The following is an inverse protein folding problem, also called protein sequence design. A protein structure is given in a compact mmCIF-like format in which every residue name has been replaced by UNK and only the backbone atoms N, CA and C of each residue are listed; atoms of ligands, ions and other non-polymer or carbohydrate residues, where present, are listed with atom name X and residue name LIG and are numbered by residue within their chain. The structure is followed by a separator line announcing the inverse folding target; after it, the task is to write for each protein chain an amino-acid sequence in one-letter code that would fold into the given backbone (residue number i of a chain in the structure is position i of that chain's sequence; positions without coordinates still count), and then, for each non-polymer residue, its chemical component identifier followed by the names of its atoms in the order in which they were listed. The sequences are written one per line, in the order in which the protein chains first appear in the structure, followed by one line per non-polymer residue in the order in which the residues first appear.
data_IF_391041762064
#
_entry.id   IF_391041762064
#
_cell.length_a   1.000
_cell.length_b   1.000
_cell.length_c   1.000
_cell.angle_alpha   90.00
_cell.angle_beta   90.00
_cell.angle_gamma   90.00
#
_symmetry.space_group_name_H-M   'P 1'
#
loop_
_entity.id
_entity.type
_entity.pdbx_description
1 polymer ?
#
# COMPACT_ATOMS: atom_id res chain seq x y z
N UNK A 1 -17.52 -20.64 72.34
CA UNK A 1 -17.53 -22.06 72.80
C UNK A 1 -16.37 -22.80 71.50
N UNK A 2 -15.18 -22.87 71.73
CA UNK A 2 -14.37 -23.62 72.50
C UNK A 2 -14.28 -25.41 71.62
N UNK A 3 -13.30 -25.61 71.57
CA UNK A 3 -12.62 -27.13 71.42
C UNK A 3 -12.90 -28.30 70.23
N UNK A 4 -12.39 -28.43 69.14
CA UNK A 4 -11.34 -29.41 69.35
C UNK A 4 -10.70 -30.86 69.42
N UNK A 5 -10.20 -31.95 68.67
CA UNK A 5 -9.68 -32.85 68.84
C UNK A 5 -10.42 -34.12 68.64
N UNK A 6 -10.65 -35.29 67.68
CA UNK A 6 -9.64 -36.21 67.64
C UNK A 6 -9.06 -37.20 66.39
N UNK A 7 -7.96 -37.40 66.48
CA UNK A 7 -7.45 -39.07 65.43
C UNK A 7 -7.55 -39.92 66.90
N UNK A 8 -6.70 -40.90 66.30
CA UNK A 8 -6.00 -41.87 65.66
C UNK A 8 -6.42 -43.31 65.34
N UNK A 9 -5.85 -43.92 63.95
CA UNK A 9 -5.33 -45.37 63.76
C UNK A 9 -4.64 -45.84 62.56
N UNK A 10 -3.91 -45.84 62.24
CA UNK A 10 -3.00 -46.79 61.20
C UNK A 10 -2.25 -48.03 61.77
N UNK A 11 -2.30 -49.28 61.15
CA UNK A 11 -1.02 -49.66 59.87
C UNK A 11 -1.31 -50.72 58.94
N UNK A 12 -0.24 -50.87 58.52
CA UNK A 12 0.29 -51.64 57.63
C UNK A 12 -0.36 -51.77 55.78
N UNK A 13 1.32 -51.34 54.89
CA UNK A 13 1.58 -51.60 53.52
C UNK A 13 1.39 -53.04 53.02
N UNK A 14 1.46 -53.48 52.45
CA UNK A 14 1.57 -53.38 50.85
C UNK A 14 1.53 -54.53 49.95
N UNK A 15 0.93 -54.09 48.56
CA UNK A 15 0.15 -55.00 47.64
C UNK A 15 0.93 -54.99 46.58
N UNK A 16 1.62 -56.30 45.86
CA UNK A 16 1.90 -56.62 44.60
C UNK A 16 1.06 -56.82 43.11
N UNK A 17 1.41 -56.29 42.05
CA UNK A 17 0.35 -56.38 41.03
C UNK A 17 1.79 -56.40 39.86
N UNK A 18 2.62 -57.87 40.02
CA UNK A 18 2.67 -58.35 38.86
C UNK A 18 1.69 -59.68 38.68
N UNK A 19 0.75 -59.96 38.24
CA UNK A 19 0.08 -61.06 37.62
C UNK A 19 -1.04 -60.89 36.71
N UNK A 20 -1.20 -59.92 36.22
CA UNK A 20 -2.44 -60.16 35.49
C UNK A 20 -2.31 -59.36 33.71
N UNK A 21 -1.20 -58.63 33.10
CA UNK A 21 -1.37 -58.23 31.96
C UNK A 21 -0.39 -58.88 31.02
N UNK A 22 0.02 -59.76 31.18
CA UNK A 22 1.14 -60.78 30.85
C UNK A 22 0.80 -61.76 30.56
N UNK A 23 -0.68 -62.42 29.71
CA UNK A 23 -0.89 -63.53 29.27
C UNK A 23 -2.08 -63.50 28.26
N UNK A 24 -1.26 -63.40 27.07
CA UNK A 24 -1.81 -64.03 25.61
C UNK A 24 -2.86 -62.64 25.37
N UNK A 25 -1.71 -61.93 24.02
CA UNK A 25 -2.68 -62.22 22.63
C UNK A 25 -1.05 -62.15 22.08
N UNK A 26 -0.67 -63.65 21.91
CA UNK A 26 0.30 -64.27 21.32
C UNK A 26 -0.18 -64.90 19.84
N UNK A 27 0.79 -64.22 18.98
CA UNK A 27 1.03 -65.47 17.62
C UNK A 27 0.73 -64.77 16.08
N UNK A 28 1.90 -64.24 15.57
CA UNK A 28 2.45 -64.83 14.94
C UNK A 28 3.41 -64.09 13.78
N UNK A 29 4.93 -64.77 13.88
CA UNK A 29 5.51 -65.42 12.77
C UNK A 29 6.21 -63.48 11.78
N UNK A 30 7.37 -63.08 11.73
CA UNK A 30 8.47 -63.56 10.71
C UNK A 30 9.27 -62.52 10.49
N UNK A 31 10.39 -63.13 9.97
CA UNK A 31 11.65 -63.19 9.75
C UNK A 31 13.25 -62.21 10.62
N UNK A 32 13.72 -62.81 10.34
CA UNK A 32 15.25 -62.67 10.29
C UNK A 32 15.46 -60.88 9.91
N UNK A 33 16.20 -59.95 10.65
CA UNK A 33 17.37 -59.08 10.67
C UNK A 33 17.35 -57.99 11.03
N UNK A 34 17.73 -57.63 12.33
CA UNK A 34 18.20 -56.67 13.10
C UNK A 34 19.78 -56.46 13.55
N UNK A 35 20.50 -56.51 12.67
CA UNK A 35 21.68 -56.16 13.15
C UNK A 35 22.08 -54.94 12.63
N UNK A 36 21.46 -53.67 11.85
CA UNK A 36 21.23 -52.74 11.14
C UNK A 36 20.97 -51.39 11.65
N UNK A 37 20.22 -51.34 13.03
CA UNK A 37 19.68 -50.49 13.21
C UNK A 37 20.83 -49.77 14.62
N UNK A 38 21.51 -50.41 15.14
CA UNK A 38 22.27 -50.27 16.10
C UNK A 38 23.49 -48.96 15.73
N UNK A 39 23.46 -48.62 14.25
CA UNK A 39 25.00 -47.87 14.10
C UNK A 39 24.39 -46.40 13.37
N UNK A 40 23.05 -46.36 13.29
CA UNK A 40 22.93 -45.20 12.38
C UNK A 40 22.96 -43.37 13.25
N UNK A 41 23.08 -43.57 14.75
CA UNK A 41 23.13 -42.21 15.69
C UNK A 41 24.52 -41.63 15.86
N UNK A 42 25.09 -42.67 16.54
CA UNK A 42 26.78 -42.18 16.49
C UNK A 42 27.04 -41.97 14.88
N UNK A 43 26.83 -42.96 13.90
CA UNK A 43 27.35 -42.47 12.50
C UNK A 43 26.93 -40.97 12.05
N UNK A 44 26.16 -40.51 12.58
CA UNK A 44 25.04 -39.07 12.29
C UNK A 44 26.35 -37.84 13.14
N UNK A 45 26.40 -38.43 14.41
CA UNK A 45 27.25 -37.59 15.52
C UNK A 45 29.00 -37.56 15.06
N UNK A 46 29.26 -38.56 14.83
CA UNK A 46 30.71 -39.06 13.87
C UNK A 46 30.88 -37.85 12.58
N UNK A 47 29.89 -37.95 11.52
CA UNK A 47 29.68 -37.72 10.72
C UNK A 47 29.88 -35.91 10.44
N UNK A 48 28.94 -35.52 11.65
CA UNK A 48 29.10 -34.33 11.69
C UNK A 48 30.19 -33.51 12.44
N UNK A 49 30.88 -34.35 13.37
CA UNK A 49 32.25 -34.39 14.16
C UNK A 49 33.34 -34.03 12.80
N UNK A 50 33.36 -34.92 11.83
CA UNK A 50 34.54 -35.11 10.79
C UNK A 50 34.53 -34.13 10.11
N UNK A 51 33.06 -33.20 9.57
CA UNK A 51 32.99 -32.52 8.92
C UNK A 51 33.12 -30.80 9.30
N UNK A 52 33.18 -30.66 10.92
CA UNK A 52 32.92 -29.51 11.26
C UNK A 52 34.13 -29.48 13.07
N UNK A 53 34.75 -30.42 13.37
CA UNK A 53 35.60 -30.38 14.05
C UNK A 53 36.84 -29.59 13.44
N UNK A 54 37.67 -29.80 12.57
CA UNK A 54 38.79 -28.96 11.86
C UNK A 54 37.98 -27.17 11.78
N UNK A 55 37.30 -27.21 11.47
CA UNK A 55 36.59 -26.13 11.52
C UNK A 55 36.32 -24.99 12.70
N UNK A 56 35.84 -26.09 13.80
CA UNK A 56 36.06 -25.18 15.14
C UNK A 56 37.29 -24.79 15.75
N UNK A 57 38.21 -25.98 15.61
CA UNK A 57 39.51 -26.01 16.11
C UNK A 57 40.40 -24.79 14.86
N UNK A 58 39.82 -24.48 14.30
CA UNK A 58 40.44 -22.80 13.41
C UNK A 58 39.96 -21.53 14.10
N UNK A 59 38.77 -21.67 14.03
CA UNK A 59 38.74 -20.97 15.28
C UNK A 59 38.71 -20.93 16.84
N UNK A 60 39.60 -21.99 17.56
CA UNK A 60 39.83 -21.39 18.99
C UNK A 60 39.30 -22.40 19.38
N UNK A 61 38.10 -22.96 19.09
CA UNK A 61 37.14 -24.38 20.11
C UNK A 61 37.33 -25.71 19.77
N UNK A 62 37.56 -26.30 20.87
CA UNK A 62 37.82 -27.77 20.81
C UNK A 62 36.32 -28.65 20.86
N UNK A 63 36.19 -29.50 20.50
CA UNK A 63 35.05 -30.13 20.34
C UNK A 63 34.03 -30.29 22.22
N UNK A 64 33.03 -29.97 22.11
CA UNK A 64 33.17 -30.05 23.74
C UNK A 64 32.75 -31.35 24.12
N UNK A 65 32.75 -31.87 25.10
CA UNK A 65 32.08 -33.36 25.93
C UNK A 65 30.64 -33.17 25.39
N UNK A 66 29.77 -32.26 25.74
CA UNK A 66 28.79 -31.74 25.63
C UNK A 66 28.35 -32.61 24.91
N UNK A 67 28.60 -32.53 23.54
CA UNK A 67 28.86 -33.06 22.42
C UNK A 67 29.27 -34.25 21.45
N UNK A 68 30.27 -35.07 22.56
CA UNK A 68 30.77 -36.60 22.86
C UNK A 68 29.89 -37.38 22.07
N UNK A 69 30.38 -37.76 21.18
CA UNK A 69 29.11 -38.85 20.09
C UNK A 69 28.98 -39.78 20.95
N UNK A 70 29.45 -40.34 22.03
CA UNK A 70 28.82 -41.16 23.33
C UNK A 70 28.07 -40.93 24.28
N UNK A 71 28.24 -39.78 24.46
CA UNK A 71 26.97 -39.35 25.40
C UNK A 71 25.06 -38.85 24.98
N UNK A 72 25.41 -39.61 23.23
CA UNK A 72 23.42 -39.53 22.56
C UNK A 72 23.02 -40.80 23.34
N UNK A 73 22.15 -40.99 23.67
CA UNK A 73 21.32 -42.56 24.06
C UNK A 73 20.87 -43.42 22.75
N UNK A 74 21.28 -44.62 22.94
CA UNK A 74 21.86 -45.71 21.87
C UNK A 74 19.98 -45.92 21.70
N UNK A 75 19.09 -46.06 22.74
CA UNK A 75 17.77 -46.86 23.01
C UNK A 75 16.73 -45.77 22.71
N UNK A 76 15.45 -46.24 21.70
CA UNK A 76 14.18 -46.17 21.67
C UNK A 76 13.99 -44.34 21.78
N UNK A 77 14.08 -43.45 21.47
CA UNK A 77 13.40 -42.13 20.96
C UNK A 77 13.04 -41.73 19.85
N UNK A 78 12.26 -41.17 19.33
CA UNK A 78 11.86 -40.34 18.16
C UNK A 78 12.81 -39.79 17.56
N UNK A 79 13.51 -39.89 16.35
CA UNK A 79 14.00 -39.15 15.42
C UNK A 79 13.62 -37.69 15.00
N UNK A 80 14.37 -37.19 15.59
CA UNK A 80 13.80 -35.12 15.17
C UNK A 80 14.91 -35.16 14.11
N UNK A 81 15.28 -35.91 12.98
CA UNK A 81 16.14 -35.41 11.86
C UNK A 81 14.87 -35.19 10.61
N UNK A 82 14.51 -35.12 9.85
CA UNK A 82 14.10 -35.64 8.74
C UNK A 82 14.68 -36.28 7.59
N UNK A 83 14.14 -37.09 7.45
CA UNK A 83 14.97 -38.39 6.24
C UNK A 83 14.63 -37.49 5.26
N UNK A 84 16.21 -37.50 4.38
CA UNK A 84 16.49 -37.04 3.04
C UNK A 84 16.42 -38.32 2.38
N UNK A 85 14.89 -38.20 1.60
CA UNK A 85 14.89 -38.99 0.59
C UNK A 85 15.37 -38.52 -0.71
N UNK A 86 16.63 -38.73 -1.15
CA UNK A 86 17.39 -38.69 -2.07
C UNK A 86 18.28 -40.40 -2.29
N UNK A 87 17.63 -41.17 -3.30
CA UNK A 87 18.65 -41.60 -4.68
C UNK A 87 19.04 -42.91 -4.03
N UNK A 88 17.84 -44.30 -4.44
CA UNK A 88 18.76 -45.20 -4.99
C UNK A 88 18.71 -46.01 -6.24
N UNK A 89 19.66 -45.60 -7.01
CA UNK A 89 19.90 -45.91 -8.68
C UNK A 89 19.00 -46.70 -9.27
N UNK A 90 18.64 -46.52 -9.64
CA UNK A 90 18.36 -48.26 -10.98
C UNK A 90 19.10 -47.70 -12.54
N UNK A 91 20.03 -48.99 -12.79
CA UNK A 91 20.58 -48.46 -14.23
C UNK A 91 19.85 -48.72 -15.37
N UNK A 92 20.63 -47.05 -16.31
CA UNK A 92 19.48 -46.99 -17.41
C UNK A 92 20.71 -46.62 -18.19
N UNK A 93 21.19 -47.30 -19.40
CA UNK A 93 22.22 -47.58 -20.69
C UNK A 93 22.24 -46.29 -21.14
N UNK A 94 23.35 -45.67 -21.55
CA UNK A 94 23.85 -44.11 -22.05
C UNK A 94 23.22 -43.94 -23.75
N UNK A 95 22.47 -43.20 -23.96
CA UNK A 95 22.72 -42.06 -25.04
C UNK A 95 22.82 -41.10 -25.16
N UNK A 96 22.85 -40.05 -25.58
CA UNK A 96 23.24 -37.97 -25.81
C UNK A 96 22.55 -37.34 -26.48
N UNK A 97 21.62 -36.75 -25.97
CA UNK A 97 20.92 -35.71 -26.32
C UNK A 97 20.51 -34.82 -25.47
N UNK A 98 19.89 -33.39 -25.59
CA UNK A 98 19.99 -32.55 -25.09
C UNK A 98 20.30 -31.78 -24.01
N UNK A 99 21.04 -31.01 -24.29
CA UNK A 99 21.40 -28.99 -24.01
C UNK A 99 21.36 -29.08 -22.28
N UNK A 100 22.34 -28.52 -21.82
CA UNK A 100 22.85 -28.02 -20.74
C UNK A 100 21.29 -27.43 -20.14
N UNK A 101 20.83 -27.68 -19.11
CA UNK A 101 19.91 -26.83 -17.93
C UNK A 101 21.20 -26.34 -16.73
N UNK A 102 21.69 -25.32 -17.08
CA UNK A 102 22.71 -24.91 -15.70
C UNK A 102 22.05 -24.58 -14.63
N UNK A 103 22.97 -25.14 -13.15
CA UNK A 103 22.50 -25.13 -11.73
C UNK A 103 22.15 -24.10 -11.26
N UNK A 104 20.96 -23.25 -11.06
CA UNK A 104 20.37 -22.08 -10.67
C UNK A 104 21.39 -21.96 -8.83
N UNK A 105 22.12 -20.78 -9.29
CA UNK A 105 22.30 -20.13 -8.07
C UNK A 105 21.58 -20.13 -6.74
N UNK A 106 21.59 -20.51 -5.69
CA UNK A 106 21.14 -20.14 -4.72
C UNK A 106 21.88 -18.65 -4.54
N UNK A 107 20.21 -18.18 -5.07
CA UNK A 107 20.47 -16.53 -4.34
C UNK A 107 20.25 -16.74 -2.34
N UNK A 108 21.08 -16.30 -1.86
CA UNK A 108 20.69 -15.95 -0.37
C UNK A 108 19.93 -14.76 -0.16
N UNK A 109 18.75 -14.58 0.13
CA UNK A 109 18.52 -12.91 0.30
C UNK A 109 16.74 -12.43 -0.08
N UNK A 110 16.43 -13.96 -1.06
CA UNK A 110 14.72 -13.89 -1.31
C UNK A 110 13.69 -13.75 -0.48
N UNK A 111 13.21 -13.01 -0.26
CA UNK A 111 11.85 -13.03 0.55
C UNK A 111 11.33 -13.97 0.55
N UNK A 112 10.77 -14.78 1.57
CA UNK A 112 9.76 -16.37 1.04
C UNK A 112 8.34 -15.60 2.38
N UNK A 113 7.55 -15.85 1.21
CA UNK A 113 5.54 -15.31 2.37
C UNK A 113 5.91 -16.48 3.80
N UNK A 114 5.83 -15.93 5.13
CA UNK A 114 5.95 -16.24 6.30
C UNK A 114 3.68 -17.38 5.89
N UNK A 115 4.18 -18.39 6.73
CA UNK A 115 2.74 -19.03 6.93
C UNK A 115 1.66 -17.79 6.66
N UNK A 116 2.10 -17.04 8.38
CA UNK A 116 0.28 -16.29 8.75
C UNK A 116 -0.06 -14.92 8.06
N UNK A 117 1.09 -14.99 6.42
CA UNK A 117 0.66 -14.24 5.28
C UNK A 117 0.29 -14.65 4.20
N UNK A 118 0.47 -15.93 3.91
CA UNK A 118 -0.52 -16.86 3.20
C UNK A 118 -1.94 -15.83 2.37
N UNK A 119 -1.93 -15.96 1.54
CA UNK A 119 -3.64 -15.92 1.22
C UNK A 119 -3.73 -16.99 0.15
N UNK A 120 -5.49 -17.72 -0.10
CA UNK A 120 -5.97 -18.45 -0.63
C UNK A 120 -5.20 -18.17 -2.55
N UNK A 121 -4.84 -19.16 -3.17
CA UNK A 121 -4.44 -19.48 -4.50
C UNK A 121 -5.32 -18.26 -5.73
N UNK A 122 -6.52 -18.96 -5.08
CA UNK A 122 -7.57 -18.30 -6.14
C UNK A 122 -7.78 -16.34 -6.06
N UNK A 123 -7.24 -15.65 -5.18
CA UNK A 123 -7.08 -14.57 -5.05
C UNK A 123 -5.70 -13.50 -6.07
N UNK A 124 -4.15 -14.51 -6.44
CA UNK A 124 -3.70 -14.15 -7.64
C UNK A 124 -2.72 -12.77 -6.58
N UNK A 125 -3.15 -12.82 -5.00
CA UNK A 125 -2.07 -11.57 -4.55
C UNK A 125 -0.86 -11.51 -4.96
N UNK A 126 0.04 -10.84 -4.80
CA UNK A 126 1.55 -10.47 -5.09
C UNK A 126 2.15 -9.72 -3.52
N UNK A 127 3.31 -10.52 -3.22
CA UNK A 127 3.72 -9.38 -2.38
C UNK A 127 5.15 -9.36 -2.14
N UNK A 128 5.82 -8.17 -2.56
CA UNK A 128 7.37 -8.43 -2.31
C UNK A 128 8.04 -9.77 -3.39
N UNK A 129 7.30 -9.45 -4.46
CA UNK A 129 7.81 -10.81 -5.71
C UNK A 129 7.32 -12.13 -4.98
N UNK A 130 6.93 -12.45 -4.48
CA UNK A 130 6.07 -13.71 -4.11
C UNK A 130 4.86 -13.93 -4.05
N UNK A 131 3.95 -15.04 -4.87
CA UNK A 131 2.30 -15.28 -5.36
C UNK A 131 2.17 -15.61 -3.61
N UNK A 132 0.72 -15.29 -3.72
CA UNK A 132 -0.53 -15.89 -2.63
C UNK A 132 -0.01 -15.14 -1.47
N UNK A 133 0.76 -14.41 -1.27
CA UNK A 133 0.98 -13.53 -0.25
C UNK A 133 0.52 -11.83 0.15
N UNK A 134 0.25 -11.84 1.10
CA UNK A 134 -0.16 -10.26 1.51
C UNK A 134 0.87 -9.47 2.31
N UNK A 135 0.00 -8.73 1.94
CA UNK A 135 0.58 -7.61 3.41
C UNK A 135 -0.08 -7.48 4.54
N UNK A 136 0.23 -7.12 6.07
CA UNK A 136 -0.43 -7.29 6.99
C UNK A 136 -1.44 -6.25 7.28
N UNK A 137 -2.35 -6.67 7.95
CA UNK A 137 -3.52 -5.20 8.03
C UNK A 137 -4.23 -5.74 9.07
N UNK A 138 -3.18 -5.66 10.50
CA UNK A 138 -3.60 -6.02 12.03
C UNK A 138 -3.18 -4.79 12.34
N UNK A 139 -3.79 -3.42 13.02
CA UNK A 139 -3.00 -2.34 13.87
C UNK A 139 -2.75 -2.75 15.30
N UNK A 140 -3.61 -4.06 16.11
CA UNK A 140 -2.91 -4.32 17.39
C UNK A 140 -1.70 -4.81 17.39
N UNK A 141 -1.11 -5.86 16.00
CA UNK A 141 -0.16 -7.02 16.60
C UNK A 141 1.12 -6.53 16.09
N UNK A 142 2.21 -6.67 16.30
CA UNK A 142 3.41 -6.14 16.08
C UNK A 142 4.25 -6.59 15.26
N UNK A 143 4.51 -5.76 14.22
CA UNK A 143 4.28 -5.84 12.73
C UNK A 143 3.60 -5.95 11.89
N UNK A 144 2.33 -6.36 12.12
CA UNK A 144 0.83 -6.04 11.80
C UNK A 144 0.28 -5.13 11.38
N UNK A 145 1.38 -3.91 10.85
CA UNK A 145 1.45 -3.25 9.61
C UNK A 145 2.64 -3.01 9.14
N UNK A 146 2.77 -2.79 8.06
CA UNK A 146 4.03 -2.57 7.05
C UNK A 146 5.08 -1.19 7.42
N UNK A 147 4.42 -0.26 7.33
CA UNK A 147 4.94 1.56 7.59
C UNK A 147 4.51 2.07 8.95
N UNK A 148 3.57 2.09 9.18
CA UNK A 148 2.69 2.80 10.32
C UNK A 148 2.55 2.17 11.52
N UNK A 149 2.37 2.87 12.51
CA UNK A 149 2.18 2.65 13.98
C UNK A 149 0.75 2.80 13.97
N UNK A 150 -0.15 2.29 15.14
CA UNK A 150 -1.50 2.57 15.43
C UNK A 150 -2.01 3.63 15.11
N UNK A 151 -1.20 4.47 16.62
CA UNK A 151 -1.37 6.20 16.46
C UNK A 151 -1.51 6.75 15.48
N UNK A 152 -0.16 6.48 14.78
CA UNK A 152 0.11 7.21 13.55
C UNK A 152 -1.15 6.95 12.30
N UNK A 153 -1.82 5.68 12.52
CA UNK A 153 -2.52 5.58 11.44
C UNK A 153 -4.03 6.04 11.88
N UNK A 154 -4.56 6.22 13.56
CA UNK A 154 -5.45 6.96 14.08
C UNK A 154 -5.74 8.36 13.89
N UNK A 155 -4.28 8.83 13.71
CA UNK A 155 -3.84 10.40 13.58
C UNK A 155 -4.27 10.79 12.39
N UNK A 156 -4.00 10.08 11.39
CA UNK A 156 -3.83 10.67 9.65
C UNK A 156 -5.16 10.09 9.35
N UNK A 157 -6.08 8.96 10.30
CA UNK A 157 -7.56 8.99 9.58
C UNK A 157 -8.08 10.06 10.33
N UNK A 158 -8.12 10.29 11.82
CA UNK A 158 -9.05 11.99 11.72
C UNK A 158 -8.84 12.96 11.26
N UNK A 159 -7.54 12.99 11.06
CA UNK A 159 -6.80 14.43 9.75
C UNK A 159 -7.81 14.32 9.06
N UNK A 160 -7.59 13.09 7.89
CA UNK A 160 -8.46 12.89 6.83
C UNK A 160 -9.77 12.88 6.53
N UNK A 161 -10.16 12.94 8.25
CA UNK A 161 -11.67 12.66 8.55
C UNK A 161 -12.34 14.12 8.33
N UNK A 162 -11.51 14.77 9.14
CA UNK A 162 -11.84 16.29 9.19
C UNK A 162 -11.85 17.07 8.11
N UNK A 163 -11.11 17.26 7.64
CA UNK A 163 -10.78 17.81 6.84
C UNK A 163 -11.56 17.59 4.96
N UNK A 164 -11.66 15.91 4.78
CA UNK A 164 -12.87 15.97 3.91
C UNK A 164 -14.13 16.31 4.14
N UNK A 165 -14.58 16.43 5.41
CA UNK A 165 -15.78 17.09 6.21
C UNK A 165 -15.72 18.50 5.51
N UNK A 166 -14.59 19.38 5.73
CA UNK A 166 -14.57 20.78 5.80
C UNK A 166 -14.82 21.10 4.09
N UNK A 167 -14.15 20.33 3.34
CA UNK A 167 -13.84 20.07 1.60
C UNK A 167 -15.45 19.94 1.62
N UNK A 168 -15.94 18.75 1.53
CA UNK A 168 -17.28 18.44 1.20
C UNK A 168 -18.37 19.43 1.29
N UNK A 169 -17.79 19.71 2.59
CA UNK A 169 -19.01 21.50 2.89
C UNK A 169 -18.59 22.92 2.42
N UNK A 170 -17.42 22.67 1.70
CA UNK A 170 -17.10 24.14 1.00
C UNK A 170 -17.48 23.88 -0.42
N UNK A 171 -17.03 22.55 -0.99
CA UNK A 171 -17.25 22.39 -2.62
C UNK A 171 -18.66 22.10 -2.52
N UNK A 172 -19.60 21.20 -1.94
CA UNK A 172 -20.52 21.09 -2.04
C UNK A 172 -21.96 22.39 -2.08
N UNK A 173 -21.02 23.53 -0.95
CA UNK A 173 -22.24 24.88 -1.26
C UNK A 173 -21.89 25.29 -2.46
N UNK A 174 -20.54 25.66 -3.05
CA UNK A 174 -19.99 25.99 -4.60
C UNK A 174 -21.35 25.45 -5.04
N UNK A 175 -21.03 23.90 -5.51
CA UNK A 175 -22.15 22.81 -6.29
C UNK A 175 -23.57 23.72 -6.32
N UNK A 176 -23.99 23.46 -4.97
CA UNK A 176 -25.28 24.53 -4.49
C UNK A 176 -25.64 25.85 -5.04
N UNK A 177 -24.95 26.52 -5.31
CA UNK A 177 -25.21 27.75 -5.46
C UNK A 177 -25.01 27.93 -7.22
N UNK A 178 -24.03 27.43 -8.05
CA UNK A 178 -23.98 27.18 -9.02
C UNK A 178 -25.75 26.34 -9.58
N UNK A 179 -26.25 25.07 -9.07
CA UNK A 179 -27.15 24.43 -9.10
C UNK A 179 -28.61 25.77 -8.89
N UNK A 180 -29.01 26.79 -7.93
CA UNK A 180 -29.84 27.64 -8.02
C UNK A 180 -29.48 28.43 -9.03
N UNK A 181 -28.07 29.05 -9.50
CA UNK A 181 -28.27 30.09 -10.51
C UNK A 181 -27.33 29.60 -11.61
N UNK A 182 -27.64 28.66 -12.63
CA UNK A 182 -26.78 28.66 -13.78
C UNK A 182 -26.36 29.69 -14.63
N UNK A 183 -27.77 30.06 -15.12
CA UNK A 183 -27.27 31.33 -15.72
C UNK A 183 -26.22 32.50 -15.67
N UNK A 184 -26.21 32.26 -14.30
CA UNK A 184 -24.97 33.52 -14.02
C UNK A 184 -23.92 33.25 -14.14
N UNK A 185 -23.60 31.99 -14.38
CA UNK A 185 -21.80 31.56 -14.81
C UNK A 185 -21.62 30.95 -15.70
N UNK A 186 -20.54 32.09 -17.14
CA UNK A 186 -20.48 31.34 -17.94
C UNK A 186 -19.21 30.94 -18.44
N UNK A 187 -18.50 30.70 -19.74
CA UNK A 187 -17.23 30.33 -19.50
C UNK A 187 -16.60 32.27 -19.21
N UNK A 188 -15.00 31.86 -19.20
CA UNK A 188 -14.10 31.00 -18.49
C UNK A 188 -14.43 30.38 -17.58
N UNK A 189 -15.41 30.41 -16.25
CA UNK A 189 -15.56 30.02 -14.94
C UNK A 189 -16.07 29.07 -14.66
N UNK A 190 -16.74 28.36 -15.66
CA UNK A 190 -17.55 26.81 -15.38
C UNK A 190 -16.48 25.90 -15.10
N UNK A 191 -15.44 25.79 -15.40
CA UNK A 191 -14.52 24.43 -15.28
C UNK A 191 -14.10 24.54 -13.43
N UNK A 192 -14.46 25.84 -13.16
CA UNK A 192 -14.07 25.58 -11.20
C UNK A 192 -15.58 25.26 -10.73
N UNK A 193 -16.71 25.38 -11.67
CA UNK A 193 -17.73 24.33 -10.93
C UNK A 193 -17.42 23.00 -11.12
N UNK A 194 -17.00 22.61 -12.53
CA UNK A 194 -17.30 20.87 -12.80
C UNK A 194 -15.85 20.68 -11.49
N UNK A 195 -15.00 21.33 -11.59
CA UNK A 195 -13.15 21.32 -10.23
C UNK A 195 -14.32 20.83 -8.92
N UNK A 196 -15.24 21.85 -8.64
CA UNK A 196 -15.71 21.75 -7.18
C UNK A 196 -16.23 20.09 -7.37
N UNK A 197 -17.11 20.16 -7.84
CA UNK A 197 -17.86 18.85 -8.20
C UNK A 197 -17.14 17.56 -7.84
N UNK A 198 -15.87 17.97 -8.95
CA UNK A 198 -15.47 16.49 -8.26
C UNK A 198 -14.73 16.29 -6.86
N UNK A 199 -14.16 17.77 -6.34
CA UNK A 199 -13.31 17.34 -5.17
C UNK A 199 -14.82 17.16 -4.55
N UNK A 200 -15.70 17.47 -4.60
CA UNK A 200 -17.19 16.93 -3.20
C UNK A 200 -17.11 15.58 -3.23
N UNK A 201 -17.17 14.99 -4.85
CA UNK A 201 -17.08 13.56 -4.94
C UNK A 201 -15.72 12.76 -3.79
N UNK A 202 -14.59 13.31 -4.34
CA UNK A 202 -13.57 12.81 -3.45
C UNK A 202 -13.75 12.40 -2.05
N UNK A 203 -14.13 14.04 -1.68
CA UNK A 203 -14.58 14.34 -0.40
C UNK A 203 -15.73 13.03 0.25
N UNK A 204 -16.36 12.97 -0.54
CA UNK A 204 -17.53 11.84 0.00
C UNK A 204 -16.84 10.72 0.31
N UNK A 205 -16.27 9.97 -0.96
CA UNK A 205 -15.32 8.65 -0.66
C UNK A 205 -14.31 8.88 0.19
N UNK A 206 -13.56 10.06 0.54
CA UNK A 206 -12.69 9.54 1.92
C UNK A 206 -13.84 10.01 3.38
N UNK A 207 -14.58 10.67 3.37
CA UNK A 207 -15.45 10.42 4.67
C UNK A 207 -16.30 8.82 4.54
N UNK A 208 -16.54 7.95 3.44
CA UNK A 208 -17.25 6.72 3.52
C UNK A 208 -15.71 5.43 3.83
N UNK A 209 -14.61 6.38 3.75
CA UNK A 209 -13.07 5.43 3.64
C UNK A 209 -13.01 5.94 5.30
N UNK A 210 -13.59 7.02 5.89
CA UNK A 210 -13.44 7.30 7.45
C UNK A 210 -14.33 6.32 8.07
N UNK A 211 -15.97 6.01 7.60
CA UNK A 211 -16.73 5.67 8.39
C UNK A 211 -16.54 4.19 8.44
N UNK A 212 -15.56 3.11 7.15
CA UNK A 212 -15.76 1.67 6.73
C UNK A 212 -14.81 1.57 7.99
N UNK A 213 -13.54 2.51 7.92
CA UNK A 213 -12.25 2.37 8.11
C UNK A 213 -11.43 0.78 7.75
N UNK A 214 -11.43 0.20 9.00
CA UNK A 214 -10.32 -1.40 8.25
C UNK A 214 -11.10 -1.95 7.47
N UNK A 215 -12.66 -2.14 7.67
CA UNK A 215 -13.22 -2.95 6.84
C UNK A 215 -13.62 -3.01 5.39
N UNK A 216 -13.09 -2.32 4.82
CA UNK A 216 -12.62 -1.96 3.69
C UNK A 216 -11.44 -2.35 2.73
N UNK A 217 -10.49 -2.00 3.43
CA UNK A 217 -9.34 -1.98 3.31
C UNK A 217 -8.85 -3.52 3.56
N UNK A 218 -8.73 -3.99 4.35
CA UNK A 218 -8.27 -5.40 4.85
C UNK A 218 -9.34 -6.26 4.76
N UNK A 219 -8.65 -7.19 4.59
CA UNK A 219 -9.52 -8.63 4.11
C UNK A 219 -9.94 -9.38 5.78
N UNK A 220 -10.81 -10.35 5.20
CA UNK A 220 -11.81 -10.88 6.72
C UNK A 220 -10.46 -11.65 7.08
N UNK A 221 -10.39 -12.33 8.24
CA UNK A 221 -9.26 -13.42 8.52
C UNK A 221 -9.14 -14.42 7.94
N UNK A 222 -8.29 -14.85 7.26
CA UNK A 222 -8.79 -16.78 6.67
C UNK A 222 -8.10 -17.21 7.91
N UNK A 223 -7.89 -18.55 7.59
CA UNK A 223 -7.29 -19.83 8.19
C UNK A 223 -5.34 -19.09 8.72
N UNK A 224 -5.14 -17.77 8.40
CA UNK A 224 -3.94 -17.70 9.14
C UNK A 224 -4.28 -16.56 10.16
N UNK A 225 -3.06 -16.28 11.31
CA UNK A 225 -3.13 -15.58 12.47
C UNK A 225 -2.96 -14.30 11.99
N UNK A 226 -3.38 -13.64 10.53
CA UNK A 226 -2.77 -12.29 10.43
C UNK A 226 -4.28 -11.44 9.17
N UNK A 227 -4.78 -10.45 9.52
CA UNK A 227 -5.60 -9.92 7.99
C UNK A 227 -4.91 -9.28 7.27
N UNK A 228 -5.20 -9.80 6.15
CA UNK A 228 -4.12 -8.91 4.79
C UNK A 228 -4.83 -7.89 3.94
N UNK A 229 -3.89 -6.97 3.50
CA UNK A 229 -4.80 -6.09 2.89
C UNK A 229 -5.12 -6.37 1.56
N UNK A 230 -6.55 -6.00 1.12
CA UNK A 230 -6.68 -5.99 0.02
C UNK A 230 -6.32 -5.47 -1.43
N UNK A 231 -5.99 -6.36 -2.46
CA UNK A 231 -5.61 -6.72 -3.47
C UNK A 231 -6.40 -6.70 -4.37
N UNK A 232 -6.54 -6.31 -5.79
CA UNK A 232 -7.48 -6.63 -6.67
C UNK A 232 -8.62 -5.87 -6.64
N UNK A 233 -9.97 -6.27 -7.45
CA UNK A 233 -10.99 -5.99 -7.57
C UNK A 233 -12.42 -6.60 -6.92
N UNK A 234 -11.69 -7.85 -6.41
CA UNK A 234 -12.67 -9.03 -5.44
C UNK A 234 -13.79 -8.45 -4.70
N UNK A 235 -13.57 -7.23 -3.93
CA UNK A 235 -14.12 -6.72 -2.81
C UNK A 235 -14.37 -5.40 -2.82
N UNK A 236 -16.09 -5.88 -3.08
CA UNK A 236 -16.67 -4.68 -3.64
C UNK A 236 -16.10 -3.04 -3.20
N UNK A 237 -16.77 -3.08 -2.09
CA UNK A 237 -16.19 -1.73 -1.19
C UNK A 237 -15.05 -1.33 -1.56
N UNK A 238 -13.88 -1.65 -1.38
CA UNK A 238 -12.62 -1.15 -2.21
C UNK A 238 -12.86 -0.89 -3.29
N UNK A 239 -13.16 -1.67 -4.56
CA UNK A 239 -13.57 -1.04 -5.84
C UNK A 239 -13.89 -0.14 -6.09
N UNK A 240 -15.36 0.11 -5.25
CA UNK A 240 -16.20 1.36 -5.28
C UNK A 240 -15.42 2.82 -5.08
N UNK A 241 -14.94 2.62 -3.79
CA UNK A 241 -13.99 3.79 -3.32
C UNK A 241 -12.85 4.16 -4.09
N UNK A 242 -12.11 3.22 -4.70
CA UNK A 242 -11.19 3.36 -5.73
C UNK A 242 -12.08 4.05 -7.31
N UNK A 243 -12.95 3.78 -7.60
CA UNK A 243 -13.32 4.10 -8.62
C UNK A 243 -13.61 5.28 -8.60
N UNK A 244 -14.69 6.01 -7.45
CA UNK A 244 -15.03 7.29 -7.38
C UNK A 244 -14.08 8.11 -7.27
N UNK A 245 -12.27 7.68 -6.23
CA UNK A 245 -11.57 8.51 -5.99
C UNK A 245 -10.39 8.66 -7.06
N UNK A 246 -10.28 7.37 -7.72
CA UNK A 246 -9.32 7.87 -9.13
C UNK A 246 -10.21 8.21 -10.20
N UNK A 247 -11.36 7.86 -10.44
CA UNK A 247 -11.93 8.93 -11.56
C UNK A 247 -12.04 10.47 -11.13
N UNK A 248 -12.21 10.53 -10.13
CA UNK A 248 -12.66 12.39 -10.03
C UNK A 248 -10.95 13.07 -9.42
N UNK A 249 -10.16 12.23 -9.34
CA UNK A 249 -9.22 12.56 -9.27
C UNK A 249 -8.29 13.13 -10.50
N UNK A 250 -8.49 12.35 -11.39
CA UNK A 250 -8.13 12.59 -13.04
C UNK A 250 -8.83 13.11 -13.55
N UNK A 251 -10.35 13.72 -13.45
CA UNK A 251 -11.16 14.30 -14.05
C UNK A 251 -10.88 16.00 -13.47
N UNK A 252 -10.57 16.42 -12.15
CA UNK A 252 -10.19 17.45 -11.74
C UNK A 252 -8.65 17.69 -11.96
N UNK A 253 -7.72 16.81 -12.25
CA UNK A 253 -7.13 17.07 -12.38
C UNK A 253 -6.64 17.90 -14.59
N UNK A 254 -7.59 17.38 -15.02
CA UNK A 254 -7.88 17.31 -16.79
C UNK A 254 -9.27 19.23 -17.14
N UNK A 255 -10.09 18.75 -15.79
CA UNK A 255 -10.44 20.23 -15.41
C UNK A 255 -9.46 21.70 -14.93
N UNK A 256 -8.59 21.35 -14.38
CA UNK A 256 -7.62 22.52 -13.88
C UNK A 256 -7.04 22.19 -15.55
N UNK A 257 -6.26 21.62 -15.97
CA UNK A 257 -5.79 21.94 -17.88
C UNK A 257 -6.68 22.61 -18.50
N UNK A 258 -8.00 22.23 -18.43
CA UNK A 258 -9.04 23.52 -19.60
C UNK A 258 -9.48 24.57 -18.37
N UNK A 259 -9.10 24.55 -16.87
CA UNK A 259 -9.29 26.19 -16.60
C UNK A 259 -8.07 27.16 -17.15
N UNK A 260 -6.84 26.28 -17.08
CA UNK A 260 -5.98 27.26 -17.88
C UNK A 260 -5.88 27.45 -19.06
N UNK A 261 -5.92 26.14 -19.63
CA UNK A 261 -6.57 26.28 -21.35
C UNK A 261 -7.57 28.10 -21.61
N UNK A 262 -8.64 27.45 -21.10
CA UNK A 262 -9.72 28.51 -20.92
C UNK A 262 -9.52 30.29 -20.79
N UNK A 263 -8.44 30.33 -19.46
CA UNK A 263 -8.03 31.62 -18.92
C UNK A 263 -6.97 32.15 -20.16
N UNK A 264 -6.08 31.26 -20.73
CA UNK A 264 -5.22 31.63 -21.94
C UNK A 264 -5.96 32.29 -23.40
N UNK A 265 -6.78 31.06 -23.64
CA UNK A 265 -7.63 31.94 -24.76
C UNK A 265 -8.41 33.56 -24.57
N UNK A 266 -8.96 33.40 -23.39
CA UNK A 266 -9.56 34.52 -23.22
C UNK A 266 -8.07 35.48 -23.02
N UNK A 267 -7.50 35.46 -22.20
CA UNK A 267 -6.21 36.29 -21.92
C UNK A 267 -5.04 36.90 -23.73
N UNK A 268 -4.88 35.58 -24.13
CA UNK A 268 -3.97 35.78 -24.74
C UNK A 268 -4.62 35.99 -26.07
N UNK A 269 -6.12 34.61 -26.67
CA UNK A 269 -6.06 35.03 -28.14
C UNK A 269 -7.73 36.15 -27.99
N UNK A 270 -7.85 36.47 -26.86
CA UNK A 270 -8.97 37.70 -26.70
C UNK A 270 -10.27 36.81 -26.98
N UNK A 271 -10.42 35.35 -26.62
CA UNK A 271 -11.93 34.53 -26.58
C UNK A 271 -13.11 35.40 -26.12
N UNK A 272 -14.31 35.64 -26.65
CA UNK A 272 -14.91 35.95 -25.60
C UNK A 272 -15.80 34.75 -24.94
N UNK A 273 -16.56 35.08 -24.42
CA UNK A 273 -17.02 33.57 -23.75
C UNK A 273 -18.33 32.75 -24.36
N UNK A 274 -18.96 33.73 -25.66
CA UNK A 274 -19.72 32.75 -26.88
C UNK A 274 -18.28 31.60 -27.25
N UNK A 275 -17.34 32.30 -27.53
CA UNK A 275 -16.23 31.27 -28.77
C UNK A 275 -16.25 30.41 -27.94
N UNK A 276 -15.82 30.25 -26.52
CA UNK A 276 -15.84 29.06 -25.47
C UNK A 276 -16.27 28.17 -25.70
N UNK A 277 -18.03 28.71 -25.39
CA UNK A 277 -18.95 28.11 -24.59
C UNK A 277 -19.24 26.99 -26.19
N UNK A 278 -19.16 27.68 -27.24
CA UNK A 278 -19.37 26.94 -28.73
C UNK A 278 -18.72 26.15 -28.67
N UNK A 279 -17.50 25.51 -28.38
CA UNK A 279 -16.45 24.39 -27.86
C UNK A 279 -16.63 23.33 -27.06
N UNK A 280 -17.25 23.85 -25.98
CA UNK A 280 -17.21 23.46 -24.57
C UNK A 280 -17.72 22.20 -24.70
N UNK A 281 -18.00 21.17 -25.55
CA UNK A 281 -18.80 19.74 -26.15
C UNK A 281 -17.13 19.04 -26.09
N UNK A 282 -15.99 19.84 -26.47
CA UNK A 282 -14.80 18.91 -26.00
C UNK A 282 -14.14 18.99 -25.40
N UNK A 283 -14.20 20.03 -24.17
CA UNK A 283 -13.82 19.83 -22.89
C UNK A 283 -14.52 19.03 -22.65
N UNK A 284 -15.47 18.74 -21.77
CA UNK A 284 -16.34 17.64 -21.44
C UNK A 284 -16.17 15.91 -22.13
N UNK A 285 -15.99 16.04 -23.17
CA UNK A 285 -15.28 15.25 -23.76
C UNK A 285 -13.98 14.11 -23.35
N UNK A 286 -13.01 15.40 -23.19
CA UNK A 286 -11.29 15.31 -22.66
C UNK A 286 -12.08 14.58 -21.22
N UNK A 287 -12.41 15.62 -20.22
CA UNK A 287 -12.44 15.72 -18.98
C UNK A 287 -13.18 14.40 -18.33
N UNK A 288 -13.74 13.52 -19.30
CA UNK A 288 -15.06 13.03 -18.48
C UNK A 288 -14.84 11.18 -19.54
N UNK A 289 -14.07 11.19 -20.91
CA UNK A 289 -13.65 9.84 -21.14
C UNK A 289 -12.17 9.54 -20.65
N UNK A 290 -11.19 10.12 -20.72
CA UNK A 290 -10.20 10.10 -20.18
C UNK A 290 -9.67 9.80 -18.90
N UNK A 291 -10.63 9.48 -18.06
CA UNK A 291 -10.41 9.79 -16.74
C UNK A 291 -11.38 8.04 -16.71
N UNK A 292 -12.59 7.74 -17.16
CA UNK A 292 -13.17 6.79 -17.54
C UNK A 292 -12.07 5.86 -18.36
N UNK A 293 -11.44 5.66 -19.38
CA UNK A 293 -11.00 4.48 -20.14
C UNK A 293 -9.94 4.51 -19.07
N UNK A 294 -9.21 4.92 -18.39
CA UNK A 294 -8.27 5.01 -17.42
C UNK A 294 -8.50 3.71 -16.08
N UNK A 295 -9.49 4.59 -15.46
CA UNK A 295 -10.10 3.64 -14.59
C UNK A 295 -10.50 1.98 -15.33
N UNK A 296 -11.40 1.90 -16.39
CA UNK A 296 -11.70 0.78 -17.06
C UNK A 296 -9.97 0.32 -17.01
N UNK A 297 -9.27 0.62 -17.55
CA UNK A 297 -8.50 -0.04 -17.61
C UNK A 297 -7.10 -0.97 -16.37
N UNK A 298 -7.45 -0.28 -15.29
CA UNK A 298 -7.13 -0.21 -14.36
C UNK A 298 -7.83 -1.56 -13.63
N UNK A 299 -9.13 -1.46 -13.57
CA UNK A 299 -9.76 -2.76 -13.18
C UNK A 299 -9.69 -3.51 -14.08
N UNK A 300 -9.65 -3.65 -15.35
CA UNK A 300 -9.12 -4.91 -16.39
C UNK A 300 -7.71 -5.23 -16.14
N UNK A 301 -6.55 -4.81 -15.33
CA UNK A 301 -5.80 -5.28 -15.24
C UNK A 301 -5.28 -5.81 -13.73
N UNK A 302 -6.94 -5.54 -12.63
CA UNK A 302 -6.98 -5.96 -11.52
C UNK A 302 -5.63 -4.79 -10.52
N UNK A 303 -4.97 -3.99 -11.23
CA UNK A 303 -4.38 -3.32 -9.87
C UNK A 303 -5.21 -1.99 -8.55
N UNK A 304 -5.76 -2.80 -7.76
CA UNK A 304 -6.40 -1.68 -6.97
C UNK A 304 -5.76 -2.46 -5.66
N UNK A 305 -4.95 -1.35 -4.88
CA UNK A 305 -4.73 -2.06 -3.77
C UNK A 305 -4.95 -1.25 -2.56
N UNK A 306 -6.07 -1.87 -1.35
CA UNK A 306 -5.98 -1.01 -0.21
C UNK A 306 -5.13 -0.03 0.65
N UNK A 307 -5.02 0.99 1.11
CA UNK A 307 -4.49 1.95 1.51
C UNK A 307 -4.93 2.36 3.08
N UNK A 308 -4.37 1.14 3.96
CA UNK A 308 -4.07 1.11 5.08
C UNK A 308 -4.35 2.86 6.25
N UNK A 309 -3.79 3.28 5.22
CA UNK A 309 -3.23 4.80 6.29
C UNK A 309 -4.52 5.49 6.26
N UNK A 310 -5.07 5.71 5.00
CA UNK A 310 -6.24 6.74 4.45
C UNK A 310 -7.65 6.15 4.48
N UNK A 311 -7.33 4.47 4.89
CA UNK A 311 -8.82 4.05 5.25
C UNK A 311 -9.54 3.67 3.76
N UNK A 312 -8.95 3.99 2.40
CA UNK A 312 -9.30 3.67 0.92
C UNK A 312 -9.02 2.80 0.28
N UNK A 313 -9.13 2.50 -1.20
CA UNK A 313 -8.11 2.03 -2.11
C UNK A 313 -7.94 2.30 -3.02
N UNK A 314 -6.78 2.59 -4.02
CA UNK A 314 -5.88 3.13 -4.88
C UNK A 314 -5.07 2.84 -5.84
N UNK A 315 -4.46 2.96 -6.86
CA UNK A 315 -3.56 2.27 -7.49
C UNK A 315 -2.20 2.55 -7.47
N UNK A 316 -1.68 1.56 -6.72
CA UNK A 316 -0.06 1.80 -7.22
C UNK A 316 0.62 1.98 -5.64
N UNK A 317 0.07 0.92 -4.82
CA UNK A 317 0.33 1.06 -3.08
C UNK A 317 1.42 0.19 -3.34
N UNK A 318 0.98 -1.15 -4.37
CA UNK A 318 2.08 -2.36 -3.98
C UNK A 318 2.84 -2.54 -5.24
N UNK A 319 1.94 -1.95 -6.62
CA UNK A 319 3.25 -1.86 -7.98
C UNK A 319 3.63 -0.35 -8.17
N UNK A 320 4.94 -0.49 -8.66
CA UNK A 320 5.45 0.88 -9.23
C UNK A 320 5.51 1.21 -10.56
N UNK A 321 5.22 0.24 -10.83
CA UNK A 321 4.63 0.14 -13.01
C UNK A 321 3.51 0.37 -13.19
N UNK A 322 2.64 0.19 -11.75
CA UNK A 322 1.37 0.86 -12.04
C UNK A 322 1.02 2.41 -11.37
N UNK A 323 1.68 3.01 -10.59
CA UNK A 323 2.15 4.24 -10.26
C UNK A 323 2.56 4.92 -11.00
N UNK A 324 3.51 4.59 -11.73
CA UNK A 324 4.47 5.36 -12.91
C UNK A 324 3.66 5.31 -13.67
N UNK A 325 2.57 4.69 -14.58
CA UNK A 325 1.85 4.02 -15.47
C UNK A 325 0.58 5.33 -15.31
N UNK A 326 -0.45 4.90 -14.44
CA UNK A 326 -1.59 5.19 -14.22
C UNK A 326 -2.03 6.60 -13.43
N UNK A 327 -0.42 6.82 -12.30
CA UNK A 327 -0.90 8.49 -11.58
C UNK A 327 0.42 8.94 -12.15
N UNK A 328 1.46 8.64 -12.12
CA UNK A 328 2.85 9.81 -12.54
C UNK A 328 3.06 10.52 -13.60
N UNK A 329 2.81 9.78 -14.36
CA UNK A 329 3.31 9.96 -16.41
C UNK A 329 1.90 10.76 -16.22
N UNK A 330 0.85 10.28 -16.28
CA UNK A 330 -0.78 11.50 -16.25
C UNK A 330 -0.46 12.50 -15.53
N UNK A 331 -0.28 12.67 -14.60
CA UNK A 331 0.07 13.68 -13.55
C UNK A 331 0.86 15.03 -14.26
N UNK A 332 2.30 14.21 -14.39
CA UNK A 332 2.93 15.31 -14.52
C UNK A 332 3.00 15.74 -16.47
N UNK A 333 2.48 14.90 -17.03
CA UNK A 333 1.55 15.53 -18.56
C UNK A 333 1.14 16.48 -18.31
N UNK A 334 -0.44 16.37 -17.50
CA UNK A 334 -1.11 17.59 -17.22
C UNK A 334 -0.65 19.08 -16.67
N UNK A 335 0.38 18.69 -15.83
CA UNK A 335 0.74 19.99 -14.99
C UNK A 335 1.38 20.28 -16.02
N UNK A 336 2.26 19.71 -16.88
CA UNK A 336 3.06 20.37 -18.31
C UNK A 336 2.46 20.88 -19.06
N UNK A 337 1.35 20.39 -19.50
CA UNK A 337 0.38 21.03 -20.36
C UNK A 337 -0.35 22.41 -19.72
N UNK A 338 -1.17 22.36 -18.57
CA UNK A 338 -1.23 23.51 -17.68
C UNK A 338 -0.54 24.55 -17.58
N UNK A 339 0.67 24.25 -17.09
CA UNK A 339 1.44 25.03 -17.24
C UNK A 339 1.82 25.73 -17.51
N UNK A 340 2.04 24.99 -18.67
CA UNK A 340 2.23 26.19 -20.34
C UNK A 340 1.40 26.92 -20.37
N UNK A 341 0.23 26.31 -20.86
CA UNK A 341 -1.04 27.68 -20.97
C UNK A 341 -0.89 28.87 -19.92
N UNK A 342 -0.85 28.68 -19.03
CA UNK A 342 -0.79 29.36 -17.38
C UNK A 342 0.83 30.37 -17.99
N UNK A 343 2.10 29.96 -18.68
CA UNK A 343 3.10 30.90 -18.69
C UNK A 343 2.13 31.38 -20.42
N UNK A 344 1.65 31.25 -20.99
CA UNK A 344 1.58 31.29 -22.43
C UNK A 344 0.73 32.58 -21.94
N UNK A 345 -0.48 32.50 -21.16
CA UNK A 345 -1.63 33.76 -20.79
C UNK A 345 -0.77 34.80 -20.10
N UNK A 346 0.11 34.48 -19.04
CA UNK A 346 0.89 35.36 -18.22
C UNK A 346 1.46 36.33 -19.41
N UNK A 347 2.30 35.78 -20.36
CA UNK A 347 3.53 36.18 -20.96
C UNK A 347 2.38 37.37 -22.15
N UNK A 348 0.96 37.07 -22.30
CA UNK A 348 -0.29 37.57 -23.14
C UNK A 348 -0.64 38.87 -22.53
N UNK A 349 -0.58 38.29 -21.17
CA UNK A 349 -1.17 39.39 -20.15
C UNK A 349 -0.01 40.52 -20.34
N UNK A 350 1.12 40.68 -20.06
CA UNK A 350 2.08 41.48 -19.68
C UNK A 350 2.06 42.15 -21.27
N UNK A 351 1.82 41.23 -22.31
CA UNK A 351 2.28 42.29 -23.49
C UNK A 351 0.91 43.63 -23.71
N UNK A 352 0.31 42.95 -23.44
CA UNK A 352 -1.47 43.76 -23.86
C UNK A 352 -1.31 45.10 -22.27
N UNK A 353 -0.83 44.77 -21.52
CA UNK A 353 -1.33 45.78 -20.40
C UNK A 353 0.54 46.80 -20.69
N UNK A 354 1.25 46.45 -21.40
CA UNK A 354 2.74 47.14 -21.69
C UNK A 354 1.46 47.97 -22.74
N UNK A 355 0.65 47.98 -23.95
CA UNK A 355 0.51 48.66 -24.91
C UNK A 355 -0.57 49.26 -24.64
N UNK A 356 -1.47 48.58 -23.32
CA UNK A 356 -3.14 49.52 -23.10
C UNK A 356 -2.81 50.69 -21.81
N UNK A 357 -1.48 51.21 -21.85
CA UNK A 357 -1.81 52.40 -20.97
C UNK A 357 -1.87 53.22 -21.43
N UNK A 358 -2.91 53.55 -22.42
CA UNK A 358 -3.40 55.01 -23.02
C UNK A 358 -4.98 54.88 -23.40
N UNK A 359 -6.03 54.04 -22.80
CA UNK A 359 -7.10 53.85 -22.66
C UNK A 359 -7.70 53.12 -22.41
N UNK A 360 -9.33 53.46 -21.31
CA UNK A 360 -10.46 52.51 -21.50
C UNK A 360 -10.73 51.90 -19.66
N UNK A 361 -11.38 52.83 -19.23
CA UNK A 361 -12.31 52.59 -18.38
C UNK A 361 -12.95 51.38 -18.02
N UNK A 362 -13.47 51.01 -19.04
CA UNK A 362 -14.44 49.51 -19.30
C UNK A 362 -13.67 48.29 -18.91
N UNK A 363 -12.33 48.22 -19.63
CA UNK A 363 -11.78 46.82 -19.66
C UNK A 363 -11.14 46.19 -17.87
N UNK A 364 -11.17 47.13 -16.74
CA UNK A 364 -10.88 46.99 -15.28
C UNK A 364 -11.48 46.12 -14.96
N UNK A 365 -12.52 46.07 -14.79
CA UNK A 365 -13.41 44.32 -14.31
C UNK A 365 -13.50 43.14 -15.11
N UNK A 366 -13.53 42.73 -16.36
CA UNK A 366 -12.89 41.78 -17.01
C UNK A 366 -11.41 41.36 -16.61
N UNK A 367 -10.26 43.05 -16.35
CA UNK A 367 -9.00 42.37 -16.43
C UNK A 367 -8.95 42.13 -14.86
N UNK A 368 -9.63 42.41 -14.02
CA UNK A 368 -10.02 41.75 -12.17
C UNK A 368 -9.90 40.41 -12.56
N UNK A 369 -10.91 40.21 -13.06
CA UNK A 369 -11.63 38.88 -13.07
C UNK A 369 -10.17 37.88 -13.25
N UNK A 370 -9.75 38.42 -14.50
CA UNK A 370 -8.61 37.56 -15.46
C UNK A 370 -7.65 37.29 -14.56
N UNK A 371 -7.51 38.47 -14.05
CA UNK A 371 -5.68 38.16 -12.69
C UNK A 371 -5.83 37.32 -12.14
N UNK A 372 -7.33 36.99 -11.23
CA UNK A 372 -8.14 36.25 -10.54
C UNK A 372 -7.77 34.96 -10.37
N UNK A 373 -8.36 34.98 -11.82
CA UNK A 373 -8.08 33.07 -12.05
C UNK A 373 -7.14 33.17 -12.55
N UNK A 374 -6.31 33.72 -13.11
CA UNK A 374 -4.83 33.46 -13.09
C UNK A 374 -4.20 33.18 -12.14
N UNK A 375 -4.15 33.85 -10.82
CA UNK A 375 -3.67 33.91 -9.61
C UNK A 375 -4.04 32.46 -8.73
N UNK A 376 -5.26 32.23 -9.24
CA UNK A 376 -5.63 30.72 -8.71
C UNK A 376 -5.39 29.67 -9.27
N UNK A 377 -4.93 29.57 -10.42
CA UNK A 377 -4.74 28.34 -11.29
C UNK A 377 -2.88 28.04 -11.03
N UNK A 378 -2.36 29.61 -10.82
CA UNK A 378 -0.51 28.86 -10.20
C UNK A 378 -1.29 28.88 -8.72
N UNK A 379 -1.88 29.36 -7.96
CA UNK A 379 -1.83 28.40 -6.79
C UNK A 379 -1.96 27.41 -6.42
N UNK A 380 -2.66 26.31 -7.46
CA UNK A 380 -3.03 24.78 -7.93
C UNK A 380 -1.60 24.61 -7.93
N UNK A 381 -1.27 25.15 -8.50
CA UNK A 381 0.12 24.12 -9.44
C UNK A 381 1.54 24.19 -7.97
N UNK A 382 1.50 24.74 -7.54
CA UNK A 382 2.00 24.17 -6.09
C UNK A 382 1.70 23.37 -5.33
N UNK A 383 0.61 22.83 -4.99
CA UNK A 383 0.22 21.64 -4.25
C UNK A 383 0.09 20.16 -5.54
N UNK A 384 0.08 20.69 -6.69
CA UNK A 384 0.20 19.79 -7.82
C UNK A 384 1.80 19.26 -8.05
N UNK A 385 2.33 20.34 -8.00
CA UNK A 385 3.95 20.18 -7.95
C UNK A 385 4.94 19.45 -6.70
N UNK A 386 4.29 19.80 -5.50
CA UNK A 386 4.54 18.74 -3.91
C UNK A 386 4.02 17.28 -4.39
N UNK A 387 2.71 16.85 -4.57
CA UNK A 387 2.36 15.60 -4.87
C UNK A 387 3.33 14.85 -5.66
N UNK A 388 3.53 15.69 -6.94
CA UNK A 388 4.37 15.18 -7.98
C UNK A 388 5.69 14.40 -7.32
N UNK A 389 6.45 15.64 -6.66
CA UNK A 389 7.91 15.65 -6.14
C UNK A 389 7.71 14.36 -4.16
N UNK A 390 6.31 14.36 -3.50
CA UNK A 390 6.20 13.15 -3.46
C UNK A 390 6.17 11.52 -4.28
N UNK A 391 5.41 11.37 -5.32
CA UNK A 391 5.49 10.54 -5.53
C UNK A 391 7.26 9.94 -6.55
N UNK A 392 7.53 10.87 -6.75
CA UNK A 392 9.02 10.82 -6.93
C UNK A 392 9.66 10.39 -6.21
N UNK A 393 9.53 11.03 -4.33
CA UNK A 393 10.46 10.94 -3.06
C UNK A 393 9.83 8.66 -3.01
N UNK A 394 8.54 8.44 -2.96
CA UNK A 394 7.87 7.16 -3.00
C UNK A 394 9.13 6.46 -3.42
N UNK A 395 8.85 6.58 -5.01
CA UNK A 395 9.14 5.81 -5.65
C UNK A 395 11.19 5.41 -5.80
N UNK A 396 11.89 6.14 -5.20
CA UNK A 396 13.56 6.40 -4.98
C UNK A 396 13.79 5.49 -3.70
N UNK A 397 12.58 5.45 -2.98
CA UNK A 397 13.25 5.12 -1.48
C UNK A 397 12.46 3.84 -1.18
N UNK A 398 11.48 3.43 -1.96
CA UNK A 398 10.45 2.24 -1.73
C UNK A 398 11.33 0.89 -1.34
N UNK A 399 12.40 0.63 -2.57
CA UNK A 399 12.95 -0.88 -2.16
C UNK A 399 13.74 -0.49 -0.85
N UNK A 400 14.05 0.44 -0.62
CA UNK A 400 14.71 0.08 0.75
C UNK A 400 13.93 0.24 2.15
N UNK A 401 12.95 0.67 2.23
CA UNK A 401 11.52 0.42 3.19
C UNK A 401 11.17 -0.90 2.94
N UNK A 402 10.95 -1.47 1.60
CA UNK A 402 10.67 -2.85 1.74
C UNK A 402 11.93 -3.95 2.49
N UNK A 403 12.87 -3.47 1.90
CA UNK A 403 14.07 -4.50 2.66
C UNK A 403 14.77 -4.24 4.11
N UNK A 404 14.44 -3.04 4.30
CA UNK A 404 14.09 -2.51 6.08
C UNK A 404 12.98 -3.04 6.27
N UNK A 405 11.77 -3.36 6.03
CA UNK A 405 10.60 -3.98 7.10
C UNK A 405 10.74 -5.45 6.78
N UNK A 406 10.99 -5.99 5.65
CA UNK A 406 11.67 -7.30 5.25
C UNK A 406 12.34 -8.56 6.72
N UNK A 407 13.46 -7.33 6.06
CA UNK A 407 14.80 -7.99 7.52
C UNK A 407 13.98 -7.69 9.26
N UNK A 408 13.55 -6.89 9.12
CA UNK A 408 13.03 -6.31 10.90
C UNK A 408 12.08 -7.92 11.20
N UNK A 409 10.63 -8.08 9.76
CA UNK A 409 9.50 -8.94 10.35
C UNK A 409 10.07 -10.09 10.32
N UNK A 410 10.99 -10.34 9.63
CA UNK A 410 12.08 -11.82 9.46
C UNK A 410 12.28 -12.50 11.26
N UNK A 411 12.54 -11.37 11.71
CA UNK A 411 13.16 -11.72 13.11
C UNK A 411 11.85 -11.72 14.00
N UNK A 412 10.72 -11.04 14.16
CA UNK A 412 9.47 -11.42 14.54
C UNK A 412 8.19 -12.86 14.31
N UNK A 413 8.43 -12.92 12.50
CA UNK A 413 8.10 -14.24 12.02
C UNK A 413 9.17 -15.42 12.29
N UNK A 414 10.30 -15.30 12.67
CA UNK A 414 11.56 -15.95 12.68
C UNK A 414 12.22 -15.73 13.71
N UNK A 415 12.74 -16.55 15.01
CA UNK A 415 13.05 -15.96 16.72
C UNK A 415 14.62 -16.04 16.11
N UNK A 416 14.73 -14.56 15.85
CA UNK A 416 15.93 -14.44 15.96
C UNK A 416 16.08 -12.29 16.12
N UNK A 417 16.38 -11.60 17.17
CA UNK A 417 16.20 -10.03 17.43
C UNK A 417 17.43 -9.47 16.85
N UNK A 418 17.96 -8.80 16.21
CA UNK A 418 19.18 -7.45 16.47
C UNK A 418 18.09 -6.37 15.67
N UNK A 419 18.04 -5.36 17.00
CA UNK A 419 17.98 -4.37 16.57
C UNK A 419 18.14 -3.06 15.32
N UNK A 420 17.73 -2.87 14.43
CA UNK A 420 18.57 -1.97 13.18
C UNK A 420 17.13 -0.62 13.59
N UNK A 421 18.23 0.09 14.61
CA UNK A 421 17.69 2.17 14.44
C UNK A 421 17.63 2.59 13.13
N UNK A 422 16.67 2.26 12.62
CA UNK A 422 16.56 3.28 11.18
C UNK A 422 15.12 4.14 11.61
N UNK A 423 15.45 4.88 12.23
CA UNK A 423 14.08 5.81 12.82
C UNK A 423 14.08 7.36 11.65
N UNK A 424 15.21 7.29 11.01
CA UNK A 424 15.30 8.33 10.19
C UNK A 424 14.64 8.62 9.08
N UNK A 425 14.93 7.34 8.14
CA UNK A 425 13.91 6.95 7.01
C UNK A 425 12.53 6.93 7.67
N UNK A 426 11.58 6.91 8.04
CA UNK A 426 9.82 6.78 8.81
C UNK A 426 10.18 8.32 9.12
N UNK A 427 10.70 9.01 9.01
CA UNK A 427 10.18 10.25 9.85
C UNK A 427 9.85 11.27 8.71
N UNK A 428 10.88 11.41 7.39
CA UNK A 428 10.63 11.79 6.31
C UNK A 428 9.41 11.16 5.38
N UNK A 429 8.48 10.01 5.73
CA UNK A 429 7.63 9.32 5.68
C UNK A 429 6.27 9.62 6.30
N UNK A 430 6.08 10.51 7.49
CA UNK A 430 5.57 11.21 7.91
C UNK A 430 4.94 12.54 7.64
N UNK A 431 6.33 13.03 7.33
CA UNK A 431 6.01 14.58 6.60
C UNK A 431 5.18 14.59 5.33
N UNK A 432 5.19 13.03 4.50
CA UNK A 432 5.13 12.83 3.29
C UNK A 432 3.60 12.75 3.16
N UNK A 433 3.15 11.84 3.97
CA UNK A 433 1.32 12.03 4.21
C UNK A 433 0.97 13.23 4.78
N UNK A 434 1.65 13.79 5.41
CA UNK A 434 1.21 15.10 6.08
C UNK A 434 1.03 16.09 5.05
N UNK A 435 2.22 16.28 3.89
CA UNK A 435 2.25 17.42 3.12
C UNK A 435 1.30 16.50 1.99
N UNK A 436 1.18 15.41 1.51
CA UNK A 436 0.13 15.15 0.47
C UNK A 436 -1.38 14.99 0.95
N UNK A 437 -1.64 15.14 2.43
CA UNK A 437 -3.12 15.40 2.94
C UNK A 437 -3.00 17.16 3.04
N UNK A 438 -2.07 17.69 3.57
CA UNK A 438 -1.83 19.43 3.28
C UNK A 438 -2.03 19.77 1.80
N UNK A 439 -1.66 19.02 0.87
CA UNK A 439 -1.84 19.60 -0.68
C UNK A 439 -3.07 19.36 -0.92
N UNK A 440 -3.55 18.15 -0.81
CA UNK A 440 -5.55 17.83 -0.80
C UNK A 440 -6.14 19.05 -0.60
N UNK A 441 -5.16 19.21 0.97
CA UNK A 441 -5.82 20.54 1.79
C UNK A 441 -5.55 21.96 1.24
N UNK A 442 -4.58 22.29 0.52
CA UNK A 442 -4.57 23.69 0.34
C UNK A 442 -5.60 24.16 -0.81
N UNK A 443 -5.53 22.69 -1.66
CA UNK A 443 -6.61 22.73 -2.81
C UNK A 443 -7.99 22.66 -2.51
N UNK A 444 -8.07 22.36 -1.42
CA UNK A 444 -9.52 22.39 -0.66
C UNK A 444 -9.66 23.93 -0.42
N UNK A 445 -9.08 24.26 0.56
CA UNK A 445 -8.49 25.89 0.90
C UNK A 445 -8.62 26.86 0.17
N UNK A 446 -7.97 26.82 -0.80
CA UNK A 446 -7.78 27.20 -1.91
C UNK A 446 -9.57 27.49 -2.70
N UNK A 447 -10.17 26.57 -2.83
CA UNK A 447 -11.96 26.44 -3.25
C UNK A 447 -12.73 27.24 -2.49
N UNK A 448 -12.36 27.23 -0.98
CA UNK A 448 -13.29 28.18 -0.29
C UNK A 448 -12.37 30.24 -0.72
N UNK A 449 -11.46 30.06 -0.96
CA UNK A 449 -10.91 31.32 -1.82
C UNK A 449 -11.91 31.54 -2.44
N UNK A 450 -11.80 30.60 -3.84
CA UNK A 450 -12.83 30.76 -5.11
C UNK A 450 -14.06 31.42 -4.81
N UNK A 451 -14.91 30.50 -3.85
CA UNK A 451 -16.08 30.35 -3.47
C UNK A 451 -16.39 32.26 -2.78
N UNK A 452 -15.59 32.80 -2.05
CA UNK A 452 -15.29 33.89 -1.68
C UNK A 452 -15.07 35.18 -2.79
N UNK A 453 -14.64 34.52 -3.79
CA UNK A 453 -14.08 34.89 -5.04
C UNK A 453 -15.51 35.51 -5.65
N UNK A 454 -15.99 34.00 -6.00
CA UNK A 454 -17.14 34.38 -7.06
C UNK A 454 -18.47 34.44 -5.99
N UNK A 455 -18.57 34.84 -5.02
CA UNK A 455 -19.92 35.16 -4.18
C UNK A 455 -19.73 36.37 -4.03
N UNK A 456 -18.42 37.13 -4.45
CA UNK A 456 -18.64 38.63 -3.96
C UNK A 456 -19.48 39.01 -4.63
N UNK A 457 -20.35 40.37 -4.39
CA UNK A 457 -21.52 41.51 -4.79
C UNK A 457 -20.52 41.90 -5.72
N UNK A 458 -19.26 42.27 -5.53
CA UNK A 458 -18.44 43.36 -6.45
C UNK A 458 -18.16 42.45 -8.18
N UNK A 459 -18.76 41.58 -8.33
CA UNK A 459 -19.09 40.81 -9.74
C UNK A 459 -19.97 41.72 -10.38
N UNK A 460 -21.00 42.53 -9.87
CA UNK A 460 -22.27 43.32 -10.81
C UNK A 460 -21.28 44.35 -11.23
#
# INVERSE_FOLDING_TARGET
SLISVSAPKNPYRSGSTLHWFQEKLKSNDFYLMNCFNLLERSLLCERARQGCEALMNKFGFQWPESLACESFPVHGGELCVGQNTSERSAPVNPTPDVTQATPEHHRKGRFRCPASLKVPPYLNYRFLGEENCGAPCEPKKLHGMMYFSEDEQKFARIWIGIWSVLCCASTLFTVLTYLVDMNRFSYPERPIIFLSGCYTMLSVAYIAGFLLEDKVVCNEQFDNEFRTVVQGTKKEGCTILFMMLYFFSMASSIWWVILALTWFLSAGMKWGHEAIEANSQYFHLAAWAVPAIKTITILAVGQVDGDVLSGVCFVGINSVDALRGFVLAPLFVYLFIGTSFLLAGFVSLFRIRTIMKHDGTKTEKLEKLMVRIGIFSVLYTVPATIVIACYFYEQAFRDQWEQTWSAQSCKTYGKISLLIHTRTLFHWRKCYYGLWTLCILVKNVLMLDVFQLLSSPDVH
#
